data_IF_998509865856
#
_entry.id   IF_998509865856
#
_cell.length_a   1.000
_cell.length_b   1.000
_cell.length_c   1.000
_cell.angle_alpha   90.00
_cell.angle_beta   90.00
_cell.angle_gamma   90.00
#
_symmetry.space_group_name_H-M   'P 1'
#
loop_
_entity.id
_entity.type
_entity.pdbx_description
1 polymer ?
#
# COMPACT_ATOMS: atom_id res chain seq x y z
N UNK A 1 1.94 21.22 -48.22
CA UNK A 1 1.07 21.63 -47.28
C UNK A 1 -0.20 20.84 -46.64
N UNK A 2 -1.31 19.84 -47.56
CA UNK A 2 -1.81 19.48 -47.32
C UNK A 2 -1.59 18.35 -46.47
N UNK A 3 -0.41 17.33 -47.23
CA UNK A 3 0.25 16.05 -46.79
C UNK A 3 1.00 16.54 -45.29
N UNK A 4 1.67 16.83 -45.04
CA UNK A 4 2.28 17.66 -43.77
C UNK A 4 0.79 17.43 -42.69
N UNK A 5 0.13 18.22 -42.40
CA UNK A 5 -1.36 18.28 -41.86
C UNK A 5 -1.91 16.46 -41.47
N UNK A 6 -1.84 15.60 -42.75
CA UNK A 6 -2.19 14.33 -42.44
C UNK A 6 -0.98 14.01 -41.71
N UNK A 7 0.33 13.87 -41.76
CA UNK A 7 1.39 12.99 -41.25
C UNK A 7 1.02 13.47 -40.22
N UNK A 8 0.93 14.82 -39.29
CA UNK A 8 1.26 15.11 -38.30
C UNK A 8 -0.18 14.49 -37.02
N UNK A 9 -1.53 14.09 -37.95
CA UNK A 9 -2.37 13.99 -37.41
C UNK A 9 -2.19 12.62 -37.23
N UNK A 10 -2.01 11.55 -38.12
CA UNK A 10 -1.50 10.45 -37.90
C UNK A 10 -0.45 10.37 -37.08
N UNK A 11 0.77 10.99 -36.50
CA UNK A 11 1.54 10.52 -35.53
C UNK A 11 0.79 10.81 -34.24
N UNK A 12 -0.10 12.19 -34.14
CA UNK A 12 -0.82 12.76 -33.05
C UNK A 12 -1.64 11.30 -32.56
N UNK A 13 -2.30 10.49 -33.77
CA UNK A 13 -3.39 9.28 -33.11
C UNK A 13 -2.50 8.64 -32.42
N UNK A 14 -1.08 8.18 -33.11
CA UNK A 14 -0.36 7.11 -32.63
C UNK A 14 -0.16 6.90 -31.06
N UNK A 15 0.49 8.43 -30.44
CA UNK A 15 0.60 8.99 -29.40
C UNK A 15 -0.27 8.86 -28.92
N UNK A 16 -1.75 9.11 -29.36
CA UNK A 16 -2.65 8.85 -28.15
C UNK A 16 -3.31 7.78 -27.90
N UNK A 17 -3.22 6.55 -29.04
CA UNK A 17 -3.49 5.29 -29.01
C UNK A 17 -2.04 4.26 -28.25
N UNK A 18 -0.97 5.22 -27.95
CA UNK A 18 -0.05 4.41 -27.27
C UNK A 18 -0.18 4.69 -25.47
N UNK A 19 0.00 6.25 -25.62
CA UNK A 19 -1.00 6.89 -24.25
C UNK A 19 -1.79 6.33 -23.53
N UNK A 20 -3.14 6.07 -24.28
CA UNK A 20 -4.60 5.55 -24.02
C UNK A 20 -3.77 3.87 -23.47
N UNK A 21 -2.86 3.24 -24.76
CA UNK A 21 -3.26 1.59 -24.51
C UNK A 21 -2.16 1.40 -23.21
N UNK A 22 -0.85 1.96 -22.29
CA UNK A 22 -0.41 2.18 -21.46
C UNK A 22 -1.47 2.69 -20.44
N UNK A 23 -2.67 3.62 -19.89
CA UNK A 23 -2.81 3.56 -19.34
C UNK A 23 -4.09 3.05 -19.07
N UNK A 24 -4.84 2.36 -19.80
CA UNK A 24 -5.71 1.21 -20.06
C UNK A 24 -4.91 -0.13 -19.35
N UNK A 25 -3.50 -0.31 -19.77
CA UNK A 25 -3.30 -1.30 -19.14
C UNK A 25 -2.09 -1.45 -17.75
N UNK A 26 -2.25 -0.08 -17.28
CA UNK A 26 -1.91 0.69 -15.65
C UNK A 26 -3.44 0.03 -14.94
N UNK A 27 -4.55 0.29 -15.64
CA UNK A 27 -5.73 0.74 -14.95
C UNK A 27 -5.87 -1.14 -14.26
N UNK A 28 -6.15 -1.98 -15.67
CA UNK A 28 -6.15 -3.29 -15.79
C UNK A 28 -5.37 -3.88 -14.40
N UNK A 29 -4.64 -3.79 -14.66
CA UNK A 29 -3.10 -4.61 -13.75
C UNK A 29 -3.49 -4.11 -12.32
N UNK A 30 -3.95 -2.78 -12.18
CA UNK A 30 -3.77 -2.22 -10.81
C UNK A 30 -5.04 -2.55 -10.08
N UNK A 31 -6.29 -2.92 -10.94
CA UNK A 31 -7.05 -3.80 -10.26
C UNK A 31 -7.20 -5.13 -10.19
N UNK A 32 -6.41 -6.15 -11.18
CA UNK A 32 -6.03 -7.17 -10.53
C UNK A 32 -4.74 -7.18 -9.47
N UNK A 33 -4.12 -6.64 -9.30
CA UNK A 33 -3.04 -6.39 -8.03
C UNK A 33 -4.12 -6.61 -7.05
N UNK A 34 -4.78 -5.07 -6.87
CA UNK A 34 -5.92 -4.57 -5.51
C UNK A 34 -6.27 -6.00 -5.41
N UNK A 35 -7.45 -6.72 -6.36
CA UNK A 35 -7.82 -8.33 -5.91
C UNK A 35 -6.69 -9.29 -5.52
N UNK A 36 -5.48 -9.47 -6.05
CA UNK A 36 -4.72 -10.20 -5.28
C UNK A 36 -4.65 -10.32 -4.04
N UNK A 37 -4.10 -8.62 -3.60
CA UNK A 37 -3.39 -8.20 -2.45
C UNK A 37 -5.16 -8.25 -1.35
N UNK A 38 -5.74 -7.99 -1.63
CA UNK A 38 -7.34 -7.90 -1.29
C UNK A 38 -7.48 -9.57 -0.39
N UNK A 39 -7.11 -10.70 -1.03
CA UNK A 39 -6.81 -12.05 -0.61
C UNK A 39 -6.36 -12.36 0.17
N UNK A 40 -4.92 -11.60 0.12
CA UNK A 40 -4.24 -12.59 1.34
C UNK A 40 -4.35 -11.30 2.40
N UNK A 41 -5.08 -10.02 2.58
CA UNK A 41 -5.39 -9.67 3.79
C UNK A 41 -6.43 -10.24 4.39
N UNK A 42 -8.00 -11.17 3.54
CA UNK A 42 -8.67 -11.44 3.81
C UNK A 42 -8.05 -12.83 4.08
N UNK A 43 -6.93 -13.89 3.58
CA UNK A 43 -6.07 -14.77 4.19
C UNK A 43 -5.73 -14.69 5.49
N UNK A 44 -5.21 -13.61 6.03
CA UNK A 44 -4.70 -12.87 7.05
C UNK A 44 -5.46 -12.51 8.42
N UNK A 45 -6.85 -13.02 8.09
CA UNK A 45 -8.18 -12.52 8.73
C UNK A 45 -8.92 -11.23 8.83
N UNK A 46 -7.92 -10.32 8.50
CA UNK A 46 -8.41 -8.88 8.66
C UNK A 46 -9.51 -9.04 7.92
N UNK A 47 -10.95 -8.40 8.47
CA UNK A 47 -12.18 -8.17 8.41
C UNK A 47 -12.14 -7.16 7.12
N UNK A 48 -12.91 -6.88 6.38
CA UNK A 48 -13.08 -6.17 5.25
C UNK A 48 -13.76 -4.37 5.93
N UNK A 49 -14.64 -4.90 6.62
CA UNK A 49 -15.08 -3.51 7.08
C UNK A 49 -13.94 -3.16 8.23
N UNK A 50 -12.97 -3.73 8.81
CA UNK A 50 -11.68 -3.19 9.41
C UNK A 50 -10.58 -2.94 8.52
N UNK A 51 -10.97 -3.05 7.65
CA UNK A 51 -9.63 -2.02 6.76
C UNK A 51 -9.75 -0.90 6.38
N UNK A 52 -8.65 -0.28 7.01
CA UNK A 52 -8.54 1.58 6.55
C UNK A 52 -7.57 1.53 5.29
N UNK A 53 -7.75 1.81 4.70
CA UNK A 53 -6.56 2.04 3.27
C UNK A 53 -5.98 3.29 3.69
N UNK A 54 -4.58 3.31 3.57
CA UNK A 54 -3.74 4.41 4.12
C UNK A 54 -3.34 5.24 2.92
N UNK A 55 -2.97 4.21 1.90
CA UNK A 55 -2.66 4.05 0.03
C UNK A 55 -3.33 3.09 -0.56
N UNK A 56 -4.18 3.61 -1.44
CA UNK A 56 -4.48 2.82 -2.43
C UNK A 56 -3.77 1.95 -3.47
N UNK A 57 -3.75 0.95 -4.03
CA UNK A 57 -3.03 -0.04 -4.73
C UNK A 57 -2.30 1.02 -6.02
N UNK A 58 -1.20 1.43 -6.47
CA UNK A 58 -0.70 2.20 -7.16
C UNK A 58 0.45 1.11 -7.71
N UNK A 59 0.48 1.36 -9.09
CA UNK A 59 1.45 1.30 -10.08
C UNK A 59 2.67 1.36 -9.99
N UNK A 60 4.09 0.65 -9.61
CA UNK A 60 5.70 1.07 -9.57
C UNK A 60 6.18 0.17 -10.66
N UNK A 61 7.25 1.13 -11.08
CA UNK A 61 8.27 0.59 -12.07
C UNK A 61 9.24 1.23 -12.25
N UNK A 62 10.17 0.91 -12.21
CA UNK A 62 11.90 1.42 -12.75
C UNK A 62 12.19 1.53 -14.03
N UNK A 63 12.56 2.31 -14.87
CA UNK A 63 12.71 2.08 -16.41
C UNK A 63 13.86 0.75 -16.35
N UNK A 64 13.11 0.04 -17.16
CA UNK A 64 13.87 -1.44 -17.61
C UNK A 64 13.82 -2.64 -16.40
N UNK A 65 13.10 -2.02 -15.51
CA UNK A 65 13.16 -2.98 -14.49
C UNK A 65 11.48 -3.97 -14.36
N UNK A 66 11.19 -4.77 -12.99
CA UNK A 66 10.27 -5.20 -12.77
C UNK A 66 9.13 -4.25 -12.24
N UNK A 67 7.80 -4.96 -12.98
CA UNK A 67 6.57 -3.84 -12.27
C UNK A 67 5.90 -4.56 -10.91
N UNK A 68 5.48 -3.64 -10.12
CA UNK A 68 4.78 -4.06 -9.24
C UNK A 68 3.83 -3.01 -8.46
N UNK A 69 3.05 -3.91 -8.03
CA UNK A 69 1.87 -2.76 -7.45
C UNK A 69 2.33 -2.90 -5.98
N UNK A 70 1.93 -1.64 -5.28
CA UNK A 70 1.58 -1.57 -3.57
C UNK A 70 0.05 -1.25 -3.10
N UNK A 71 0.41 -1.38 -1.91
CA UNK A 71 -1.00 -1.07 -0.98
C UNK A 71 -0.42 -1.30 0.15
N UNK A 72 -1.04 0.14 1.06
CA UNK A 72 -0.80 0.45 2.01
C UNK A 72 -2.09 0.58 3.05
N UNK A 73 -2.11 -0.38 4.03
CA UNK A 73 -3.17 -0.39 5.35
C UNK A 73 -3.09 -0.22 6.69
N UNK A 74 -3.83 0.15 7.57
CA UNK A 74 -4.23 -0.20 8.93
C UNK A 74 -5.43 -0.90 9.03
N UNK A 75 -5.60 -1.16 10.28
CA UNK A 75 -7.13 -2.03 10.87
C UNK A 75 -7.46 -0.84 12.09
N UNK A 76 -8.70 -0.84 12.10
CA UNK A 76 -9.81 -0.08 12.85
C UNK A 76 -8.45 -0.70 14.75
N UNK A 77 -9.16 -2.24 14.48
CA UNK A 77 -8.54 -3.08 15.98
C UNK A 77 -6.93 -2.40 16.13
N UNK A 78 -5.78 -2.21 15.25
CA UNK A 78 -4.71 -1.59 15.23
C UNK A 78 -4.39 -0.31 15.31
N UNK A 79 -5.68 0.58 15.10
CA UNK A 79 -5.71 1.60 15.48
C UNK A 79 -5.69 1.96 16.48
N UNK A 80 -7.19 1.48 16.73
CA UNK A 80 -6.87 1.69 18.84
C UNK A 80 -6.24 0.91 19.50
N UNK A 81 -5.35 -0.45 19.58
CA UNK A 81 -4.28 -1.14 20.05
C UNK A 81 -3.41 0.22 20.15
N UNK A 82 -2.85 1.34 18.84
CA UNK A 82 -1.69 1.75 18.52
C UNK A 82 -2.64 3.20 19.39
N UNK A 83 -3.09 4.05 19.66
CA UNK A 83 -3.97 4.69 20.19
C UNK A 83 -3.55 4.59 21.97
N UNK A 84 -4.14 3.30 22.62
CA UNK A 84 -4.07 2.51 23.91
C UNK A 84 -2.61 3.01 24.02
N UNK A 85 -1.48 1.85 23.09
CA UNK A 85 -0.01 2.01 23.56
C UNK A 85 0.44 3.84 23.67
N UNK A 86 0.25 4.45 22.72
CA UNK A 86 0.88 5.90 22.83
C UNK A 86 0.11 6.77 24.10
N UNK A 87 -1.19 6.58 24.67
CA UNK A 87 -1.19 7.25 25.95
C UNK A 87 -0.78 6.56 26.83
N UNK A 88 -0.81 5.18 26.80
CA UNK A 88 -0.28 4.61 28.16
C UNK A 88 1.76 5.33 28.18
N UNK A 89 2.25 5.31 27.42
CA UNK A 89 3.45 4.97 27.21
C UNK A 89 3.70 6.66 27.05
N UNK A 90 2.91 7.61 27.08
CA UNK A 90 3.56 8.87 26.54
C UNK A 90 4.31 9.50 25.32
N UNK A 91 4.41 8.20 24.64
CA UNK A 91 5.24 8.85 23.37
C UNK A 91 4.33 7.57 22.03
N UNK A 92 4.82 8.43 21.47
CA UNK A 92 4.26 7.76 19.80
C UNK A 92 5.70 6.18 19.41
N UNK A 93 5.48 5.30 18.53
CA UNK A 93 6.36 4.57 18.25
C UNK A 93 7.20 4.84 17.31
N UNK A 94 7.03 6.01 16.56
CA UNK A 94 8.67 6.87 16.39
C UNK A 94 9.58 7.22 17.13
N UNK A 95 9.38 7.44 18.44
CA UNK A 95 9.69 8.26 20.01
C UNK A 95 9.47 9.55 19.68
N UNK A 96 8.49 10.44 19.38
CA UNK A 96 8.15 11.35 19.54
C UNK A 96 7.13 10.98 21.12
N UNK A 97 7.60 12.37 21.97
CA UNK A 97 6.29 12.70 22.81
C UNK A 97 5.01 12.81 22.49
N UNK A 98 3.97 12.57 23.53
CA UNK A 98 3.39 12.58 23.59
C UNK A 98 2.88 13.95 24.24
N UNK A 99 2.26 15.14 23.59
CA UNK A 99 1.90 16.36 24.07
C UNK A 99 0.55 16.95 23.67
N UNK A 100 0.19 17.83 24.31
CA UNK A 100 -0.89 18.43 23.97
C UNK A 100 -0.87 19.47 22.45
N UNK A 101 0.49 19.84 21.77
CA UNK A 101 0.27 20.10 20.17
C UNK A 101 0.31 19.10 19.30
N UNK A 102 0.54 17.44 19.67
CA UNK A 102 0.91 16.43 18.57
C UNK A 102 -0.30 15.95 18.75
N UNK A 103 -1.06 15.89 20.12
CA UNK A 103 -2.10 14.36 20.51
C UNK A 103 -3.11 14.67 19.57
N UNK A 104 -3.67 15.41 18.63
CA UNK A 104 -4.41 15.14 17.53
C UNK A 104 -4.22 14.53 16.69
N UNK A 105 -2.98 13.93 16.15
CA UNK A 105 -2.57 13.08 15.52
C UNK A 105 -3.14 12.01 15.83
N UNK A 106 -3.40 11.62 16.98
CA UNK A 106 -3.97 10.09 17.59
C UNK A 106 -5.83 10.10 16.75
N UNK A 107 -6.58 11.42 16.67
CA UNK A 107 -7.95 11.44 15.78
C UNK A 107 -8.07 11.10 14.23
N UNK A 108 -6.30 10.84 13.73
CA UNK A 108 -6.84 10.72 12.33
C UNK A 108 -6.21 9.17 12.28
N UNK A 109 -6.93 8.28 11.58
CA UNK A 109 -6.68 6.73 11.13
C UNK A 109 -5.09 6.47 10.14
N UNK A 110 -5.20 7.85 9.39
CA UNK A 110 -4.08 7.64 8.93
C UNK A 110 -2.89 8.15 9.41
N UNK A 111 -3.06 8.52 10.45
CA UNK A 111 -1.82 8.66 11.07
C UNK A 111 -0.83 7.60 12.45
N UNK A 112 -2.19 6.22 11.99
CA UNK A 112 -1.75 5.11 12.84
C UNK A 112 -0.25 4.75 12.26
N UNK A 113 0.44 4.07 13.65
CA UNK A 113 1.91 4.18 13.28
C UNK A 113 2.11 2.60 13.08
N UNK A 114 1.42 1.65 13.01
CA UNK A 114 1.14 -0.27 12.92
C UNK A 114 0.15 -0.03 11.28
N UNK A 115 0.92 -0.34 10.67
CA UNK A 115 0.50 -0.36 8.84
C UNK A 115 0.88 -1.78 8.63
N UNK A 116 0.26 -2.02 7.30
CA UNK A 116 0.59 -3.80 6.74
C UNK A 116 0.80 -2.93 5.39
N UNK A 117 2.37 -3.08 4.56
CA UNK A 117 2.30 -2.72 3.32
C UNK A 117 2.45 -3.92 2.34
N UNK A 118 1.49 -3.93 1.40
CA UNK A 118 1.53 -5.27 0.22
C UNK A 118 2.36 -4.75 -0.76
N UNK A 119 3.01 -5.66 -1.35
CA UNK A 119 3.52 -5.26 -2.72
C UNK A 119 3.30 -6.74 -3.61
N UNK A 120 2.29 -6.41 -4.52
CA UNK A 120 2.59 -7.37 -5.63
C UNK A 120 3.62 -7.66 -6.64
N UNK A 121 3.69 -8.67 -7.10
CA UNK A 121 4.68 -8.56 -8.25
C UNK A 121 4.40 -9.63 -9.21
N UNK A 122 4.18 -8.67 -10.46
CA UNK A 122 3.62 -9.66 -11.78
C UNK A 122 4.57 -10.71 -12.14
N UNK A 123 5.43 -10.60 -11.57
CA UNK A 123 6.55 -11.81 -12.28
C UNK A 123 7.42 -11.56 -11.02
N UNK A 124 7.52 -12.85 -10.04
CA UNK A 124 6.79 -14.04 -10.14
C UNK A 124 5.01 -14.57 -9.95
N UNK A 125 4.32 -13.27 -10.37
CA UNK A 125 2.67 -13.49 -9.80
C UNK A 125 3.07 -14.00 -8.09
N UNK A 126 2.99 -13.00 -7.56
CA UNK A 126 3.51 -13.45 -6.08
C UNK A 126 3.03 -12.10 -5.66
N UNK A 127 2.16 -12.06 -3.95
CA UNK A 127 2.39 -11.12 -3.25
C UNK A 127 3.22 -10.63 -2.28
N UNK A 128 3.78 -10.25 -1.62
CA UNK A 128 4.46 -9.95 -0.78
C UNK A 128 3.87 -8.95 0.73
N UNK A 129 3.99 -9.31 1.79
CA UNK A 129 3.47 -8.19 2.87
C UNK A 129 4.82 -7.97 4.40
N UNK A 130 4.51 -6.94 4.27
CA UNK A 130 5.26 -6.53 5.72
C UNK A 130 4.49 -5.74 6.66
N UNK A 131 4.81 -5.68 7.46
CA UNK A 131 4.98 -4.91 8.50
C UNK A 131 5.27 -3.58 8.79
N UNK A 132 4.60 -2.29 8.92
CA UNK A 132 5.36 -1.37 9.01
C UNK A 132 5.03 -0.54 10.15
N UNK A 133 5.89 -0.22 11.14
CA UNK A 133 6.09 0.48 12.31
C UNK A 133 6.52 1.90 12.41
N UNK A 134 6.16 3.11 12.16
CA UNK A 134 6.61 4.30 11.88
C UNK A 134 7.61 4.78 10.63
N UNK A 135 6.86 3.73 9.99
CA UNK A 135 7.63 3.87 8.42
C UNK A 135 8.59 2.69 8.11
N UNK A 136 9.26 2.12 8.90
CA UNK A 136 9.97 1.13 8.45
C UNK A 136 9.72 -0.28 8.81
N UNK A 137 9.98 -1.14 7.82
CA UNK A 137 9.75 -2.50 7.79
C UNK A 137 10.10 -3.31 8.86
N UNK A 138 9.03 -3.74 9.65
CA UNK A 138 10.20 -4.87 10.79
C UNK A 138 9.50 -6.18 10.97
N UNK A 139 10.36 -7.14 11.49
CA UNK A 139 10.32 -8.58 10.78
C UNK A 139 8.97 -9.06 12.09
N UNK A 140 8.69 -10.23 11.91
CA UNK A 140 7.41 -10.74 12.52
C UNK A 140 7.17 -10.90 13.61
N UNK A 141 8.65 -11.53 14.15
CA UNK A 141 8.76 -11.42 15.16
C UNK A 141 8.49 -9.95 16.28
N UNK A 142 9.29 -9.08 15.90
CA UNK A 142 8.89 -7.79 16.34
C UNK A 142 7.25 -7.42 16.15
N UNK A 143 6.49 -7.64 15.13
CA UNK A 143 5.18 -7.21 14.97
C UNK A 143 4.22 -8.23 15.68
N UNK A 144 4.76 -9.08 16.10
CA UNK A 144 3.96 -10.22 16.91
C UNK A 144 3.04 -10.17 18.05
N UNK A 145 3.96 -8.91 18.81
CA UNK A 145 3.24 -8.12 19.91
C UNK A 145 2.37 -7.15 20.01
N UNK A 146 2.28 -6.15 18.53
CA UNK A 146 1.83 -5.31 18.30
C UNK A 146 0.51 -4.84 17.22
N UNK A 147 0.97 -6.00 16.16
CA UNK A 147 -0.44 -5.80 15.33
C UNK A 147 -1.52 -7.28 15.92
N UNK A 148 -2.58 -6.96 15.83
CA UNK A 148 -3.40 -7.47 15.79
C UNK A 148 -3.87 -8.76 15.00
N UNK A 149 -3.48 -9.10 13.93
CA UNK A 149 -3.31 -9.98 12.70
C UNK A 149 -2.10 -10.12 12.06
N UNK A 150 -1.95 -11.12 11.85
CA UNK A 150 -0.84 -12.32 11.23
C UNK A 150 -0.49 -12.60 9.91
N UNK A 151 0.15 -12.00 8.65
CA UNK A 151 0.06 -12.34 7.40
C UNK A 151 1.01 -13.26 6.95
N UNK A 152 0.02 -13.97 6.33
CA UNK A 152 0.59 -15.53 6.28
C UNK A 152 2.17 -15.90 6.20
N UNK A 153 2.70 -17.02 6.27
CA UNK A 153 4.08 -16.92 6.95
C UNK A 153 4.48 -16.86 4.66
N UNK A 154 3.91 -17.80 3.90
CA UNK A 154 4.72 -17.77 2.81
C UNK A 154 4.20 -16.00 1.62
N UNK A 155 3.73 -15.13 2.32
CA UNK A 155 4.43 -14.05 2.21
C UNK A 155 5.16 -12.68 2.78
N UNK A 156 5.82 -13.18 3.43
CA UNK A 156 7.11 -12.51 4.14
C UNK A 156 8.11 -12.43 2.86
N UNK A 157 8.61 -11.59 2.83
CA UNK A 157 9.65 -10.90 1.59
C UNK A 157 10.74 -12.21 1.51
N UNK A 158 11.50 -12.55 2.68
CA UNK A 158 12.48 -13.86 2.92
C UNK A 158 12.10 -14.45 4.13
#
# INVERSE_FOLDING_TARGET
MKKWHIILGSLLLVIILAVGGYMLYVHINTKQADNQINRIIEEAGIPENGVIVIEKTKYNQKVLSDEWWTKEITTEKDYENWKKTVKEQQHFLNGDKLTSKNESKLDSKTNCELKYNFAYYKNPDKVYGDYVISGDSVSSDAATHLFAYTIPKNHFPF
#
